data_IF_833077405890
#
_entry.id   IF_833077405890
#
_cell.length_a   1.000
_cell.length_b   1.000
_cell.length_c   1.000
_cell.angle_alpha   90.00
_cell.angle_beta   90.00
_cell.angle_gamma   90.00
#
_symmetry.space_group_name_H-M   'P 1'
#
loop_
_entity.id
_entity.type
_entity.pdbx_description
1 polymer ?
#
# COMPACT_ATOMS: atom_id res chain seq x y z
N UNK A 1 31.41 -15.37 32.12
CA UNK A 1 32.60 -16.05 31.41
C UNK A 1 32.49 -17.41 31.03
N UNK A 2 32.17 -17.75 30.04
CA UNK A 2 31.97 -19.03 29.61
C UNK A 2 31.86 -19.21 28.15
N UNK A 3 33.09 -19.93 28.03
CA UNK A 3 33.41 -19.87 26.98
C UNK A 3 32.99 -21.10 25.94
N UNK A 4 32.62 -20.76 24.90
CA UNK A 4 32.10 -22.02 23.91
C UNK A 4 33.10 -22.43 22.96
N UNK A 5 33.65 -23.35 23.08
CA UNK A 5 35.03 -24.07 22.22
C UNK A 5 34.40 -25.06 21.44
N UNK A 6 34.37 -24.38 20.41
CA UNK A 6 34.38 -26.06 19.43
C UNK A 6 35.48 -25.93 18.31
N UNK A 7 36.07 -27.40 17.86
CA UNK A 7 37.24 -27.17 17.32
C UNK A 7 37.42 -27.28 16.03
N UNK A 8 37.39 -26.20 14.97
CA UNK A 8 38.02 -26.62 13.40
C UNK A 8 39.50 -25.94 13.40
N UNK A 9 40.19 -27.42 13.22
CA UNK A 9 41.35 -27.00 12.57
C UNK A 9 41.23 -26.99 11.00
N UNK A 10 41.84 -25.60 11.06
CA UNK A 10 42.77 -25.44 9.54
C UNK A 10 43.44 -24.13 9.56
N UNK A 11 44.47 -23.84 9.90
CA UNK A 11 45.38 -22.83 9.31
C UNK A 11 44.76 -21.97 8.18
N UNK A 12 45.20 -20.71 9.24
CA UNK A 12 45.49 -19.41 8.73
C UNK A 12 45.38 -18.17 9.20
N UNK A 13 46.26 -17.29 9.36
CA UNK A 13 46.39 -16.18 10.59
C UNK A 13 45.50 -15.28 10.11
N UNK A 14 44.13 -14.68 10.44
CA UNK A 14 43.69 -14.07 10.47
C UNK A 14 43.05 -13.85 11.75
N UNK A 15 42.98 -12.87 13.01
CA UNK A 15 42.26 -12.81 14.21
C UNK A 15 40.89 -12.01 13.69
N UNK A 16 40.20 -12.59 13.57
CA UNK A 16 39.00 -11.89 12.88
C UNK A 16 38.21 -12.27 14.27
N UNK A 17 37.88 -11.05 15.51
CA UNK A 17 37.11 -11.36 16.58
C UNK A 17 35.49 -10.35 16.13
N UNK A 18 35.00 -11.58 15.56
CA UNK A 18 33.13 -11.64 15.44
C UNK A 18 32.84 -11.39 16.90
N UNK A 19 32.70 -10.22 17.69
CA UNK A 19 31.88 -9.69 18.13
C UNK A 19 30.58 -10.85 18.51
N UNK A 20 30.07 -11.41 19.35
CA UNK A 20 28.72 -11.85 19.60
C UNK A 20 27.49 -11.06 19.30
N UNK A 21 26.35 -10.44 18.47
CA UNK A 21 25.70 -9.47 18.92
C UNK A 21 24.98 -9.57 20.65
N UNK A 22 24.91 -8.78 21.08
CA UNK A 22 24.24 -8.44 22.55
C UNK A 22 23.11 -9.70 22.61
N UNK A 23 22.73 -10.84 23.76
CA UNK A 23 21.54 -11.30 23.74
C UNK A 23 20.41 -9.76 24.29
N UNK A 24 19.22 -10.12 23.76
CA UNK A 24 18.04 -9.10 23.85
C UNK A 24 18.15 -8.79 25.57
N UNK A 25 18.61 -9.47 26.35
CA UNK A 25 18.31 -9.36 27.98
C UNK A 25 19.18 -7.83 28.31
N UNK A 26 19.33 -7.16 27.45
CA UNK A 26 20.10 -5.52 28.28
C UNK A 26 19.21 -4.33 27.69
N UNK A 27 17.94 -4.95 27.01
CA UNK A 27 16.98 -4.14 26.96
C UNK A 27 15.91 -4.01 28.04
N UNK A 28 16.02 -3.21 28.96
CA UNK A 28 14.77 -2.99 30.15
C UNK A 28 13.73 -1.93 29.38
N UNK A 29 12.97 -3.30 28.28
CA UNK A 29 11.79 -3.08 27.95
C UNK A 29 10.88 -3.78 29.05
N UNK A 30 9.45 -3.39 29.08
CA UNK A 30 8.53 -4.04 29.93
C UNK A 30 7.88 -5.10 29.17
N UNK A 31 8.21 -6.28 30.08
CA UNK A 31 7.77 -7.58 29.05
C UNK A 31 6.51 -7.25 28.19
N UNK A 32 6.41 -7.78 27.05
CA UNK A 32 5.40 -7.90 26.08
C UNK A 32 4.19 -8.20 27.48
N UNK A 33 3.06 -7.86 27.56
CA UNK A 33 2.14 -7.77 28.48
C UNK A 33 0.59 -9.13 26.72
N UNK A 34 1.51 -10.10 27.36
CA UNK A 34 1.02 -11.48 26.26
C UNK A 34 -0.54 -11.96 27.25
N UNK A 35 -1.61 -10.99 26.46
CA UNK A 35 -2.99 -11.31 27.08
C UNK A 35 -3.08 -12.77 26.75
N UNK A 36 -2.99 -13.68 27.60
CA UNK A 36 -3.07 -14.80 27.24
C UNK A 36 -4.59 -15.46 26.79
N UNK A 37 -5.56 -14.91 27.02
CA UNK A 37 -6.47 -14.88 26.75
C UNK A 37 -7.32 -14.70 25.27
N UNK A 38 -6.44 -15.12 24.40
CA UNK A 38 -7.06 -15.56 23.36
C UNK A 38 -6.60 -17.29 22.65
N UNK A 39 -5.80 -17.81 23.45
CA UNK A 39 -5.17 -18.66 23.34
C UNK A 39 -5.91 -20.31 23.23
N UNK A 40 -7.17 -20.14 23.89
CA UNK A 40 -8.02 -21.22 23.63
C UNK A 40 -8.99 -21.37 22.94
N UNK A 41 -9.62 -22.26 22.33
CA UNK A 41 -11.50 -21.96 21.72
C UNK A 41 -12.30 -21.39 22.34
N UNK A 42 -13.18 -20.28 22.06
CA UNK A 42 -14.33 -20.00 23.11
C UNK A 42 -13.28 -19.09 24.32
N UNK A 43 -12.28 -18.43 24.06
CA UNK A 43 -12.01 -17.23 24.89
C UNK A 43 -12.46 -16.28 25.17
N UNK A 44 -13.11 -15.52 24.08
CA UNK A 44 -14.20 -14.61 23.95
C UNK A 44 -15.47 -14.51 23.85
N UNK A 45 -16.31 -13.88 24.92
CA UNK A 45 -17.33 -13.93 25.63
C UNK A 45 -18.70 -13.99 23.83
N UNK A 46 -19.97 -14.45 23.74
CA UNK A 46 -20.68 -14.98 22.86
C UNK A 46 -20.81 -13.82 21.91
N UNK A 47 -20.35 -12.97 20.68
CA UNK A 47 -20.57 -11.90 19.89
C UNK A 47 -19.11 -11.15 19.83
N UNK A 48 -18.40 -11.83 20.30
CA UNK A 48 -16.91 -11.35 20.57
C UNK A 48 -15.59 -11.80 19.24
N UNK A 49 -14.78 -11.88 18.61
CA UNK A 49 -13.62 -12.64 17.99
C UNK A 49 -12.00 -12.20 18.88
N UNK A 50 -11.72 -12.85 18.27
CA UNK A 50 -10.03 -12.67 18.89
C UNK A 50 -9.31 -12.10 17.42
N UNK A 51 -8.61 -11.12 17.59
CA UNK A 51 -8.19 -9.50 16.76
C UNK A 51 -6.76 -9.46 17.24
N UNK A 52 -5.38 -9.34 17.54
CA UNK A 52 -4.66 -9.25 17.68
C UNK A 52 -4.39 -9.48 19.13
N UNK A 53 -4.71 -10.26 19.93
CA UNK A 53 -4.44 -11.13 20.94
C UNK A 53 -5.47 -10.53 21.79
N UNK A 54 -6.65 -9.69 21.13
CA UNK A 54 -7.60 -9.31 21.83
C UNK A 54 -9.08 -9.40 21.77
N UNK A 55 -10.34 -9.28 22.27
CA UNK A 55 -11.41 -9.76 22.48
C UNK A 55 -12.36 -8.57 21.35
N UNK A 56 -13.11 -9.04 20.04
CA UNK A 56 -13.64 -7.83 19.40
C UNK A 56 -14.42 -8.06 19.13
N UNK A 57 -15.79 -6.95 18.98
CA UNK A 57 -17.39 -7.36 18.77
C UNK A 57 -17.36 -7.86 17.19
N UNK A 58 -17.70 -9.58 17.28
CA UNK A 58 -18.05 -9.95 16.13
C UNK A 58 -19.23 -9.48 14.91
N UNK A 59 -20.06 -8.47 15.74
CA UNK A 59 -20.90 -8.00 15.42
C UNK A 59 -20.81 -6.54 14.61
N UNK A 60 -19.11 -6.48 14.19
CA UNK A 60 -18.94 -5.42 13.51
C UNK A 60 -18.29 -5.48 12.24
N UNK A 61 -17.92 -6.85 12.28
CA UNK A 61 -17.31 -7.39 11.05
C UNK A 61 -18.64 -8.37 9.72
N UNK A 62 -19.38 -8.54 10.18
CA UNK A 62 -20.32 -9.68 9.38
C UNK A 62 -20.93 -8.41 8.10
N UNK A 63 -21.24 -7.07 8.44
CA UNK A 63 -21.28 -6.47 7.36
C UNK A 63 -20.24 -5.47 6.40
N UNK A 64 -18.87 -6.06 7.55
CA UNK A 64 -17.76 -5.24 6.62
C UNK A 64 -17.14 -6.10 5.87
N UNK A 65 -17.00 -7.36 5.88
CA UNK A 65 -15.83 -7.90 5.22
C UNK A 65 -16.19 -8.07 4.21
N UNK A 66 -17.52 -8.38 3.40
CA UNK A 66 -17.70 -8.54 2.01
C UNK A 66 -17.35 -6.79 1.17
N UNK A 67 -17.44 -6.24 1.24
CA UNK A 67 -17.11 -4.54 0.98
C UNK A 67 -15.41 -4.70 1.14
N UNK A 68 -14.68 -4.83 2.44
CA UNK A 68 -13.01 -4.94 2.84
C UNK A 68 -12.08 -6.05 1.74
N UNK A 69 -12.91 -6.97 1.45
CA UNK A 69 -12.13 -7.66 1.00
C UNK A 69 -12.14 -7.55 -0.98
N UNK A 70 -12.70 -6.80 -1.13
CA UNK A 70 -12.95 -6.05 -2.86
C UNK A 70 -11.34 -4.82 -2.46
N UNK A 71 -11.96 -3.76 -1.65
CA UNK A 71 -11.23 -2.53 -1.71
C UNK A 71 -9.55 -3.02 -1.74
N UNK A 72 -9.33 -3.45 -0.41
CA UNK A 72 -7.92 -4.44 -0.06
C UNK A 72 -7.48 -4.79 -1.49
N UNK A 73 -7.53 -5.85 -1.86
CA UNK A 73 -7.35 -6.30 -3.28
C UNK A 73 -7.27 -5.53 -4.50
N UNK A 74 -7.69 -4.54 -4.87
CA UNK A 74 -8.29 -3.51 -6.02
C UNK A 74 -6.79 -2.12 -5.22
N UNK A 75 -6.65 -2.26 -4.19
CA UNK A 75 -5.31 -0.79 -3.43
C UNK A 75 -3.95 -2.13 -3.49
N UNK A 76 -3.82 -3.11 -3.26
CA UNK A 76 -2.62 -4.27 -3.12
C UNK A 76 -2.28 -4.16 -5.21
N UNK A 77 -2.96 -4.65 -5.98
CA UNK A 77 -3.30 -4.25 -7.46
C UNK A 77 -2.66 -3.33 -8.12
N UNK A 78 -3.10 -2.03 -7.11
CA UNK A 78 -2.12 -0.76 -7.80
C UNK A 78 -1.26 -0.71 -6.92
N UNK A 79 -1.13 -0.84 -5.51
CA UNK A 79 0.28 -0.64 -5.28
C UNK A 79 1.79 -1.38 -5.55
N UNK A 80 1.11 -3.03 -6.15
CA UNK A 80 1.99 -3.88 -6.77
C UNK A 80 2.39 -2.84 -8.03
N UNK A 81 1.06 -2.38 -9.19
CA UNK A 81 1.94 -1.76 -10.35
C UNK A 81 2.76 -0.53 -9.53
N UNK A 82 2.59 0.02 -8.88
CA UNK A 82 3.46 1.23 -8.57
C UNK A 82 4.98 0.98 -8.44
N UNK A 83 5.26 0.09 -7.44
CA UNK A 83 6.08 -0.78 -7.06
C UNK A 83 7.13 -1.07 -8.62
N UNK A 84 6.42 -1.69 -9.38
CA UNK A 84 6.79 -2.43 -10.98
C UNK A 84 7.39 -1.20 -11.43
N UNK A 85 7.02 0.16 -11.70
CA UNK A 85 7.45 1.14 -12.08
C UNK A 85 8.02 1.88 -10.72
N UNK A 86 8.95 1.70 -10.37
CA UNK A 86 9.76 1.88 -9.18
C UNK A 86 9.53 3.34 -8.72
N UNK A 87 8.00 3.54 -8.64
CA UNK A 87 7.99 4.42 -7.64
C UNK A 87 8.20 4.54 -6.20
N UNK A 88 9.14 5.70 -5.61
CA UNK A 88 10.22 5.46 -4.13
C UNK A 88 8.41 5.23 -3.25
N UNK A 89 9.33 4.85 -1.98
CA UNK A 89 8.17 4.33 -0.92
C UNK A 89 7.71 5.60 -0.12
N UNK A 90 7.74 7.05 -0.42
CA UNK A 90 7.62 8.06 -0.18
C UNK A 90 6.35 8.51 -1.02
N UNK A 91 6.40 7.92 -2.14
CA UNK A 91 5.06 8.32 -2.97
C UNK A 91 3.62 7.16 -2.88
N UNK A 92 3.92 6.17 -2.47
CA UNK A 92 3.23 4.96 -1.86
C UNK A 92 1.80 5.30 -0.78
N UNK A 93 2.03 6.32 -0.18
CA UNK A 93 0.34 6.86 0.52
C UNK A 93 -0.40 7.47 -0.76
N UNK A 94 -0.20 7.50 -2.10
CA UNK A 94 -0.76 7.99 -3.25
C UNK A 94 -1.05 6.69 -4.03
N UNK A 95 -0.89 5.23 -3.75
CA UNK A 95 -1.01 4.05 -4.51
C UNK A 95 -2.03 3.37 -4.03
N UNK A 96 -3.00 3.66 -3.61
CA UNK A 96 -4.49 3.16 -3.14
C UNK A 96 -5.65 3.41 -3.87
N UNK A 97 -6.56 2.61 -4.60
CA UNK A 97 -7.63 2.55 -5.29
C UNK A 97 -8.68 3.75 -4.71
N UNK A 98 -8.15 3.08 -2.84
CA UNK A 98 -9.52 3.59 -2.08
C UNK A 98 -9.26 5.85 -1.93
N UNK A 99 -7.50 5.97 -1.93
CA UNK A 99 -7.35 7.40 -1.88
C UNK A 99 -7.20 7.83 -2.94
N UNK A 100 -7.05 7.30 -4.28
CA UNK A 100 -7.04 7.98 -5.87
C UNK A 100 -8.29 8.37 -5.66
N UNK A 101 -8.12 9.89 -5.57
CA UNK A 101 -9.23 11.04 -6.13
C UNK A 101 -8.66 12.06 -6.25
N UNK A 102 -9.55 13.78 -6.21
CA UNK A 102 -8.74 14.81 -6.44
C UNK A 102 -7.75 15.31 -5.51
N UNK A 103 -8.00 15.32 -4.31
CA UNK A 103 -7.48 15.82 -2.68
C UNK A 103 -6.02 15.05 -2.66
N UNK A 104 -6.09 14.11 -2.76
CA UNK A 104 -4.47 13.09 -3.19
C UNK A 104 -4.25 13.50 -4.22
N UNK A 105 -4.64 13.64 -5.20
CA UNK A 105 -3.53 13.75 -6.67
C UNK A 105 -3.16 15.67 -6.25
N UNK A 106 -4.29 16.39 -5.39
CA UNK A 106 -3.86 17.64 -5.83
C UNK A 106 -2.33 17.72 -4.31
N UNK A 107 -3.14 17.20 -3.21
CA UNK A 107 -1.77 16.69 -2.55
C UNK A 107 -0.35 16.61 -2.85
N UNK A 108 -0.33 15.62 -3.85
CA UNK A 108 0.96 15.07 -4.88
C UNK A 108 1.47 15.96 -5.46
N UNK A 109 0.59 16.96 -5.76
CA UNK A 109 1.35 17.92 -7.04
C UNK A 109 1.90 19.63 -6.08
N UNK A 110 1.11 19.03 -4.77
CA UNK A 110 1.87 20.74 -4.02
C UNK A 110 2.87 20.62 -3.11
N UNK A 111 2.84 19.13 -2.94
CA UNK A 111 4.18 18.29 -2.28
C UNK A 111 5.64 18.00 -3.32
N UNK A 112 5.65 18.57 -4.11
CA UNK A 112 6.67 17.83 -5.33
C UNK A 112 7.78 17.12 -4.89
N UNK A 113 8.51 18.00 -3.81
CA UNK A 113 9.53 17.83 -3.08
C UNK A 113 9.69 17.01 -2.30
N UNK A 114 8.46 15.90 -2.12
CA UNK A 114 8.42 14.65 -1.14
C UNK A 114 8.02 13.86 -2.16
N UNK A 115 7.34 13.62 -3.30
CA UNK A 115 7.33 12.83 -4.06
C UNK A 115 6.87 13.71 -5.81
N UNK A 116 8.02 13.33 -6.87
CA UNK A 116 8.31 13.44 -7.80
C UNK A 116 6.66 14.16 -8.91
N UNK A 117 6.74 15.09 -9.60
CA UNK A 117 5.74 15.26 -10.14
C UNK A 117 5.30 14.39 -11.30
N UNK A 118 6.70 13.49 -12.11
CA UNK A 118 6.53 12.51 -12.81
C UNK A 118 5.77 10.68 -12.54
N UNK A 119 5.98 11.24 -11.03
CA UNK A 119 5.00 9.94 -10.01
C UNK A 119 3.29 9.91 -10.66
N UNK A 120 2.93 10.91 -10.62
CA UNK A 120 1.31 11.30 -10.70
C UNK A 120 1.04 10.62 -12.40
N UNK A 121 1.72 10.75 -13.48
CA UNK A 121 1.23 10.06 -14.92
C UNK A 121 1.51 8.52 -14.47
N UNK A 122 2.53 7.64 -13.62
CA UNK A 122 2.25 6.73 -13.11
C UNK A 122 1.42 6.40 -12.00
N UNK A 123 1.31 6.63 -11.04
CA UNK A 123 0.23 6.51 -10.41
C UNK A 123 -1.51 6.50 -10.85
N UNK A 124 -1.55 7.34 -11.70
CA UNK A 124 -2.79 7.49 -12.99
C UNK A 124 -3.04 5.99 -13.42
N UNK A 125 -1.56 5.75 -14.44
CA UNK A 125 -1.30 4.55 -14.97
C UNK A 125 -1.97 3.23 -14.59
N UNK A 126 -1.27 3.52 -13.23
CA UNK A 126 -1.81 1.82 -12.24
C UNK A 126 -3.09 2.12 -11.84
N UNK A 127 -3.58 3.47 -11.75
CA UNK A 127 -5.57 3.42 -11.03
C UNK A 127 -6.27 3.41 -12.33
N UNK A 128 -6.26 3.11 -13.84
CA UNK A 128 -6.76 2.80 -14.44
C UNK A 128 -6.41 0.72 -15.10
N UNK A 129 -5.55 0.63 -14.42
CA UNK A 129 -5.27 -0.86 -14.70
C UNK A 129 -4.82 -1.07 -16.33
N UNK A 130 -4.04 0.13 -16.83
CA UNK A 130 -4.15 -0.65 -17.88
C UNK A 130 -4.71 -0.89 -19.41
N UNK A 131 -6.15 -0.46 -18.86
CA UNK A 131 -7.14 -0.69 -20.01
C UNK A 131 -7.53 0.64 -20.24
N UNK A 132 -8.26 0.34 -21.43
CA UNK A 132 -9.04 1.28 -21.68
C UNK A 132 -10.27 1.28 -21.70
N UNK A 133 -10.80 2.90 -20.84
CA UNK A 133 -11.69 3.31 -20.73
C UNK A 133 -13.10 4.25 -21.47
N UNK A 134 -12.56 4.28 -22.54
CA UNK A 134 -12.59 5.41 -23.73
C UNK A 134 -14.28 5.51 -23.36
N UNK A 135 -14.68 4.14 -24.01
CA UNK A 135 -16.17 3.72 -23.70
C UNK A 135 -17.26 4.54 -22.55
N UNK A 136 -16.72 4.09 -21.63
CA UNK A 136 -16.93 4.58 -20.51
C UNK A 136 -16.95 5.93 -20.23
N UNK A 137 -15.88 6.33 -20.32
CA UNK A 137 -15.46 8.02 -20.03
C UNK A 137 -16.68 8.96 -21.12
N UNK A 138 -16.67 8.90 -22.24
CA UNK A 138 -17.19 9.02 -23.55
C UNK A 138 -18.84 9.39 -22.87
N UNK A 139 -19.37 7.98 -22.65
CA UNK A 139 -20.99 8.32 -22.19
C UNK A 139 -21.19 8.91 -20.68
N UNK A 140 -20.15 9.19 -19.91
CA UNK A 140 -19.47 10.09 -18.74
C UNK A 140 -19.23 11.78 -18.99
N UNK A 141 -19.32 11.61 -20.38
CA UNK A 141 -19.46 13.16 -21.12
C UNK A 141 -18.16 13.98 -20.56
N UNK A 142 -16.72 12.89 -20.60
CA UNK A 142 -15.80 13.76 -20.24
C UNK A 142 -15.36 14.42 -21.64
N UNK A 143 -14.93 15.44 -21.58
CA UNK A 143 -13.90 16.24 -22.50
C UNK A 143 -13.23 15.68 -23.34
N UNK A 144 -13.14 15.25 -24.91
CA UNK A 144 -12.15 14.72 -25.85
C UNK A 144 -10.93 15.28 -25.60
N UNK A 145 -10.26 16.15 -24.64
CA UNK A 145 -9.14 16.69 -24.68
C UNK A 145 -8.48 16.50 -23.18
N UNK A 146 -9.39 15.34 -22.57
CA UNK A 146 -9.13 14.78 -21.66
C UNK A 146 -9.06 13.14 -21.61
N UNK A 147 -9.29 12.52 -22.86
CA UNK A 147 -10.04 11.03 -22.87
C UNK A 147 -8.62 10.12 -22.85
N UNK A 148 -7.36 10.97 -22.87
CA UNK A 148 -6.40 10.13 -23.34
C UNK A 148 -5.90 9.90 -21.45
N UNK A 149 -6.78 10.52 -21.02
CA UNK A 149 -6.52 10.20 -19.17
C UNK A 149 -7.47 9.21 -18.94
N UNK A 150 -8.14 8.81 -19.92
CA UNK A 150 -9.39 7.43 -19.56
C UNK A 150 -8.49 6.04 -19.96
N UNK A 151 -7.66 6.09 -21.07
CA UNK A 151 -6.95 4.89 -22.06
C UNK A 151 -5.30 5.38 -21.69
N UNK A 152 -4.46 5.68 -20.49
CA UNK A 152 -3.09 5.69 -20.63
C UNK A 152 -2.51 4.17 -21.12
N UNK A 153 -2.09 4.18 -22.00
CA UNK A 153 -1.29 2.68 -22.40
C UNK A 153 0.24 2.67 -22.34
N UNK A 154 0.38 3.76 -21.44
CA UNK A 154 2.00 3.45 -21.34
C UNK A 154 2.27 4.62 -19.83
N UNK A 155 3.31 4.12 -18.51
CA UNK A 155 3.14 5.38 -17.93
C UNK A 155 3.60 7.10 -18.31
N UNK A 156 4.05 7.07 -19.27
CA UNK A 156 4.55 8.27 -20.09
C UNK A 156 3.17 9.04 -20.45
N UNK A 157 1.95 8.44 -20.35
CA UNK A 157 0.81 9.32 -20.75
C UNK A 157 0.65 10.84 -19.49
N UNK A 158 1.14 12.06 -20.55
CA UNK A 158 1.54 13.09 -20.02
C UNK A 158 0.43 13.50 -18.76
N UNK A 159 0.65 13.24 -17.29
CA UNK A 159 -0.24 13.94 -16.57
C UNK A 159 0.07 14.47 -15.67
N UNK A 160 0.42 16.26 -16.76
CA UNK A 160 1.24 17.24 -15.96
C UNK A 160 0.13 18.46 -15.88
N UNK A 161 0.75 19.69 -16.01
CA UNK A 161 0.43 21.32 -15.83
C UNK A 161 -1.12 21.37 -16.49
N UNK A 162 -0.11 21.10 -18.10
CA UNK A 162 -1.43 20.71 -18.99
C UNK A 162 -2.45 20.57 -18.99
N UNK A 163 -2.94 19.11 -17.84
CA UNK A 163 -3.88 18.56 -18.02
C UNK A 163 -4.74 18.63 -16.78
N UNK A 164 -4.31 19.69 -15.94
CA UNK A 164 -4.73 20.23 -14.72
C UNK A 164 -5.70 20.44 -14.73
N UNK A 165 -6.76 20.77 -15.99
CA UNK A 165 -8.17 21.08 -15.71
C UNK A 165 -8.96 19.86 -16.05
N UNK A 166 -8.32 18.64 -16.37
CA UNK A 166 -9.30 17.53 -16.41
C UNK A 166 -9.06 16.90 -14.62
N UNK A 167 -8.39 17.32 -13.69
CA UNK A 167 -8.99 16.90 -12.34
C UNK A 167 -10.02 17.26 -11.66
N UNK A 168 -10.85 17.84 -12.63
CA UNK A 168 -12.22 17.63 -12.26
C UNK A 168 -13.25 16.65 -12.24
N UNK A 169 -12.64 15.59 -13.71
CA UNK A 169 -12.97 14.46 -14.02
C UNK A 169 -12.79 13.17 -13.24
N UNK A 170 -11.31 13.41 -12.59
CA UNK A 170 -10.86 12.21 -12.09
C UNK A 170 -11.80 10.99 -11.20
N UNK A 171 -13.28 12.07 -10.50
CA UNK A 171 -14.28 10.84 -9.91
C UNK A 171 -14.77 10.31 -10.58
N UNK A 172 -14.73 10.80 -12.20
CA UNK A 172 -15.67 10.03 -13.02
C UNK A 172 -14.84 9.05 -13.89
N UNK A 173 -14.04 9.29 -13.91
CA UNK A 173 -12.48 8.64 -14.70
C UNK A 173 -12.43 7.79 -13.63
N UNK A 174 -12.48 7.51 -12.34
CA UNK A 174 -12.73 6.29 -11.24
C UNK A 174 -13.65 5.48 -11.35
N UNK A 175 -14.57 6.11 -11.48
CA UNK A 175 -15.76 5.24 -11.47
C UNK A 175 -15.36 3.94 -12.57
N UNK A 176 -15.19 4.95 -13.78
CA UNK A 176 -14.94 4.02 -15.21
C UNK A 176 -13.73 2.50 -14.52
N UNK A 177 -12.38 3.47 -14.00
CA UNK A 177 -11.81 1.97 -13.27
C UNK A 177 -12.13 1.48 -12.57
N UNK A 178 -13.65 0.98 -11.53
CA UNK A 178 -13.88 0.34 -11.26
C UNK A 178 -14.38 -1.00 -11.50
N UNK A 179 -15.47 -0.02 -12.41
CA UNK A 179 -15.92 -1.57 -13.27
C UNK A 179 -15.50 -2.85 -13.92
N UNK A 180 -14.27 -2.67 -13.69
CA UNK A 180 -13.91 -3.81 -14.49
C UNK A 180 -12.61 -4.54 -13.50
#
# INVERSE_FOLDING_TARGET
>A
MSNCDLPIFFLFLINISFGCPPSLESLNLPHPVVHTECLKRNSCQRGYICRLNRCVGGRAFASKIKQLQNSDFESERMKRCCLDHFLPERCMGFCSSNSYNVSSIFRLLSKSNRCPRTSLSIIHFCASKNLDHQDCCNQKRIPPRCLDLCSPSSPTTRFDESKLHCLQYISLMKSCFQEF
#
